data_IF_630532093362
#
_entry.id   IF_630532093362
#
_cell.length_a   1.000
_cell.length_b   1.000
_cell.length_c   1.000
_cell.angle_alpha   90.00
_cell.angle_beta   90.00
_cell.angle_gamma   90.00
#
_symmetry.space_group_name_H-M   'P 1'
#
loop_
_entity.id
_entity.type
_entity.pdbx_description
1 polymer ?
#
# COMPACT_ATOMS: atom_id res chain seq x y z
N UNK A 1 25.68 4.05 -11.34
CA UNK A 1 25.22 2.79 -10.41
C UNK A 1 24.01 2.16 -10.24
N UNK A 2 24.16 1.01 -10.43
CA UNK A 2 22.34 0.30 -10.49
C UNK A 2 22.31 0.64 -9.13
N UNK A 3 20.49 1.07 -9.30
CA UNK A 3 19.25 1.49 -8.45
C UNK A 3 19.38 0.26 -8.19
N UNK A 4 19.56 -0.38 -7.01
CA UNK A 4 19.02 -1.94 -6.11
C UNK A 4 17.41 -1.57 -6.48
N UNK A 5 17.15 -1.52 -7.12
CA UNK A 5 15.43 -1.97 -7.40
C UNK A 5 14.66 -2.66 -5.76
N UNK A 6 14.71 -1.83 -4.62
CA UNK A 6 13.45 -2.36 -3.69
C UNK A 6 12.79 -3.31 -3.90
N UNK A 7 12.25 -4.32 -3.05
CA UNK A 7 11.44 -5.16 -3.16
C UNK A 7 10.36 -4.14 -2.67
N UNK A 8 8.98 -4.43 -3.35
CA UNK A 8 7.71 -3.63 -2.88
C UNK A 8 7.38 -3.78 -2.05
N UNK A 9 7.48 -5.02 -1.19
CA UNK A 9 6.97 -5.50 0.23
C UNK A 9 8.03 -4.30 1.04
N UNK A 10 9.37 -4.87 1.14
CA UNK A 10 10.30 -3.91 2.00
C UNK A 10 9.83 -2.34 1.93
N UNK A 11 10.27 -2.20 0.36
CA UNK A 11 9.52 -0.53 0.53
C UNK A 11 8.60 -0.29 1.16
N UNK A 12 7.61 -0.82 1.01
CA UNK A 12 5.86 -0.53 1.74
C UNK A 12 6.36 -0.76 3.23
N UNK A 13 6.85 -1.64 3.76
CA UNK A 13 6.90 -1.58 5.32
C UNK A 13 7.43 -0.61 5.46
N UNK A 14 9.18 0.23 5.21
CA UNK A 14 9.25 0.85 5.37
C UNK A 14 8.54 2.36 5.42
N UNK A 15 7.66 2.07 4.49
CA UNK A 15 6.86 3.80 3.94
C UNK A 15 6.00 3.63 5.24
N UNK A 16 5.61 2.94 5.54
CA UNK A 16 4.49 2.17 6.99
C UNK A 16 4.90 2.78 8.16
N UNK A 17 6.43 2.31 8.17
CA UNK A 17 7.25 2.77 9.88
C UNK A 17 7.56 3.92 9.66
N UNK A 18 7.90 4.34 8.61
CA UNK A 18 8.45 5.31 8.82
C UNK A 18 7.39 6.66 8.82
N UNK A 19 6.29 6.61 8.98
CA UNK A 19 5.13 7.08 9.18
C UNK A 19 5.03 8.74 7.83
N UNK A 20 5.78 8.29 6.71
CA UNK A 20 5.88 9.74 5.83
C UNK A 20 4.66 9.93 5.26
N UNK A 21 4.08 9.28 5.09
CA UNK A 21 2.87 9.22 3.80
C UNK A 21 1.61 9.64 4.90
N UNK A 22 1.17 10.27 5.55
CA UNK A 22 -0.05 10.79 5.93
C UNK A 22 -1.78 10.08 5.25
N UNK A 23 -1.98 8.64 6.06
CA UNK A 23 -2.66 7.71 6.04
C UNK A 23 -2.19 6.50 5.70
N UNK A 24 -1.20 6.28 5.31
CA UNK A 24 -0.44 5.20 5.22
C UNK A 24 0.25 4.42 6.75
N UNK A 25 -0.49 3.75 7.13
CA UNK A 25 -0.69 2.83 8.67
C UNK A 25 -0.52 1.44 8.56
N UNK A 26 -0.40 0.68 9.47
CA UNK A 26 -0.36 -0.56 9.81
C UNK A 26 -2.00 -0.20 10.54
N UNK A 27 -2.76 -0.84 9.95
CA UNK A 27 -4.21 -1.32 11.16
C UNK A 27 -3.57 -2.53 12.15
N UNK A 28 -2.58 -3.37 11.33
CA UNK A 28 -2.30 -4.80 12.35
C UNK A 28 -1.48 -5.15 12.01
N UNK A 29 -0.40 -5.50 12.80
CA UNK A 29 1.01 -5.22 12.31
C UNK A 29 0.79 -6.92 12.52
N UNK A 30 0.29 -7.79 13.51
CA UNK A 30 0.54 -8.96 13.12
C UNK A 30 0.18 -10.26 11.80
N UNK A 31 -1.14 -9.74 11.42
CA UNK A 31 -2.03 -10.10 9.92
C UNK A 31 -1.52 -9.25 9.14
N UNK A 32 0.01 -8.14 9.00
CA UNK A 32 0.53 -7.36 8.06
C UNK A 32 -0.88 -6.50 7.32
N UNK A 33 -1.63 -6.18 8.16
CA UNK A 33 -2.75 -5.16 7.05
C UNK A 33 -2.38 -3.55 7.64
N UNK A 34 -2.63 -3.40 6.55
CA UNK A 34 -2.07 -1.63 6.05
C UNK A 34 -3.24 -1.00 5.80
N UNK A 35 -3.69 0.39 6.13
CA UNK A 35 -4.55 1.18 5.45
C UNK A 35 -3.76 2.14 4.30
N UNK A 36 -4.47 2.54 3.09
CA UNK A 36 -4.19 3.64 2.23
C UNK A 36 -4.90 4.78 1.74
N UNK A 37 -4.60 5.74 1.83
CA UNK A 37 -5.76 6.66 1.84
C UNK A 37 -6.04 7.14 -0.05
N UNK A 38 -7.22 6.59 -0.48
CA UNK A 38 -7.42 6.32 -1.53
C UNK A 38 -8.70 7.95 -2.59
N UNK A 39 -7.67 8.65 -1.87
CA UNK A 39 -8.12 10.08 -2.99
C UNK A 39 -8.06 10.05 -4.30
N UNK A 40 -9.17 10.66 -4.94
CA UNK A 40 -8.95 10.67 -6.08
C UNK A 40 -8.49 12.36 -6.47
N UNK A 41 -6.93 12.13 -7.55
CA UNK A 41 -6.54 13.06 -7.62
C UNK A 41 -7.47 14.46 -8.63
N UNK A 42 -8.30 13.68 -8.90
CA UNK A 42 -9.04 14.48 -10.14
C UNK A 42 -10.40 15.76 -8.98
N UNK A 43 -10.29 15.22 -7.51
CA UNK A 43 -11.24 15.95 -6.89
C UNK A 43 -10.84 17.66 -6.31
N UNK A 44 -11.49 18.17 -6.32
CA UNK A 44 -11.00 20.01 -5.76
C UNK A 44 -10.63 19.67 -4.21
N UNK A 45 -9.37 20.35 -4.21
CA UNK A 45 -8.68 19.77 -2.61
C UNK A 45 -7.36 18.95 -2.79
N UNK A 46 -7.10 18.26 -3.71
CA UNK A 46 -5.42 17.40 -4.19
C UNK A 46 -4.41 18.73 -4.01
N UNK A 47 -3.92 18.63 -2.46
CA UNK A 47 -2.65 19.07 -2.41
C UNK A 47 -1.43 18.47 -2.77
N UNK A 48 -0.61 18.91 -3.83
CA UNK A 48 0.32 18.03 -3.99
C UNK A 48 1.31 17.76 -3.45
N UNK A 49 1.30 19.01 -2.30
CA UNK A 49 2.57 18.96 -0.83
C UNK A 49 2.00 17.67 0.13
N UNK A 50 1.08 17.68 0.07
CA UNK A 50 0.51 16.14 1.22
C UNK A 50 -0.20 15.07 0.25
N UNK A 51 -0.54 15.19 -0.78
CA UNK A 51 -1.13 13.98 -1.29
C UNK A 51 0.34 13.18 -1.96
N UNK A 52 0.49 12.91 -2.28
CA UNK A 52 1.62 11.78 -2.72
C UNK A 52 1.08 11.30 -4.47
N UNK A 53 1.36 12.20 -5.06
CA UNK A 53 0.18 11.49 -6.81
C UNK A 53 1.82 10.36 -6.95
N UNK A 54 2.54 10.21 -6.70
CA UNK A 54 3.82 9.68 -7.43
C UNK A 54 4.10 8.44 -7.31
N UNK A 55 3.68 7.89 -5.67
CA UNK A 55 3.65 6.53 -5.75
C UNK A 55 1.85 5.87 -5.83
N UNK A 56 1.01 6.41 -6.07
CA UNK A 56 -0.41 6.07 -5.90
C UNK A 56 -0.61 5.08 -7.06
N UNK A 57 -0.30 5.71 -8.10
CA UNK A 57 -0.20 5.01 -9.66
C UNK A 57 0.63 3.31 -9.73
N UNK A 58 1.65 3.86 -9.70
CA UNK A 58 2.77 2.53 -9.74
C UNK A 58 2.26 1.65 -8.63
N UNK A 59 1.63 2.03 -7.44
CA UNK A 59 1.55 1.74 -6.27
C UNK A 59 -0.21 0.52 -6.30
N UNK A 60 -0.87 0.69 -7.27
CA UNK A 60 -2.11 0.41 -7.54
C UNK A 60 -1.94 -0.54 -8.46
N UNK A 61 -1.00 -0.36 -9.59
CA UNK A 61 -0.75 -1.65 -10.54
C UNK A 61 0.20 -2.48 -10.07
N UNK A 62 1.25 -2.24 -9.00
CA UNK A 62 2.18 -3.71 -8.12
C UNK A 62 0.76 -3.97 -7.30
N UNK A 63 0.36 -3.17 -6.53
CA UNK A 63 -0.56 -4.22 -5.60
C UNK A 63 -1.42 -5.65 -6.34
N UNK A 64 -1.82 -4.82 -7.15
CA UNK A 64 -3.29 -5.79 -8.58
C UNK A 64 -2.39 -6.47 -9.01
N UNK A 65 -0.83 -6.73 -8.98
CA UNK A 65 -0.53 -7.76 -9.95
C UNK A 65 0.58 -8.46 -9.04
N UNK A 66 0.19 -8.45 -8.11
CA UNK A 66 1.19 -9.36 -7.10
C UNK A 66 0.68 -10.40 -5.73
N UNK A 67 0.67 -11.43 -6.30
CA UNK A 67 -0.10 -12.30 -5.62
C UNK A 67 0.19 -12.74 -3.91
N UNK A 68 0.73 -12.15 -3.46
CA UNK A 68 1.62 -11.52 -2.49
C UNK A 68 0.61 -10.76 -1.41
N UNK A 69 -0.57 -9.93 -2.08
CA UNK A 69 -1.25 -8.62 -1.38
C UNK A 69 -2.27 -8.66 -1.88
N UNK A 70 -3.69 -9.03 -0.99
CA UNK A 70 -4.86 -8.91 -0.81
C UNK A 70 -5.66 -7.67 -0.45
N UNK A 71 -6.80 -7.04 -1.30
CA UNK A 71 -7.62 -5.88 -0.91
C UNK A 71 -8.75 -6.72 0.22
N UNK A 72 -8.59 -6.30 1.50
CA UNK A 72 -9.69 -6.65 2.39
C UNK A 72 -10.75 -5.43 1.84
N UNK A 73 -11.09 -6.02 1.16
CA UNK A 73 -12.67 -5.06 0.45
C UNK A 73 -13.49 -4.97 2.26
N UNK A 74 -14.10 -5.45 2.49
CA UNK A 74 -14.90 -5.88 4.06
C UNK A 74 -14.62 -4.75 4.91
N UNK A 75 -12.91 -3.79 5.07
CA UNK A 75 -12.35 -3.40 6.00
C UNK A 75 -12.01 -1.62 4.97
N UNK A 76 -12.53 -1.65 3.68
CA UNK A 76 -12.31 -0.81 3.27
C UNK A 76 -13.21 0.61 3.11
N UNK A 77 -12.97 1.89 3.62
CA UNK A 77 -13.92 2.79 3.72
C UNK A 77 -13.91 3.06 1.76
N UNK A 78 -15.08 3.22 1.50
CA UNK A 78 -15.01 3.85 0.23
C UNK A 78 -16.10 5.59 0.66
N UNK A 79 -15.54 6.35 1.42
CA UNK A 79 -16.42 7.62 1.77
C UNK A 79 -16.10 8.78 1.32
N UNK A 80 -15.94 9.13 0.32
CA UNK A 80 -15.73 10.39 -0.13
C UNK A 80 -14.22 10.92 0.68
N UNK A 81 -14.40 12.02 1.55
CA UNK A 81 -13.10 12.18 2.26
C UNK A 81 -12.20 11.75 2.96
N UNK A 82 -12.28 10.42 3.07
CA UNK A 82 -11.91 9.66 3.87
C UNK A 82 -11.54 8.45 3.48
N UNK A 83 -11.97 8.33 1.95
CA UNK A 83 -11.54 7.20 1.20
C UNK A 83 -10.47 6.39 1.56
N UNK A 84 -10.07 5.58 2.46
CA UNK A 84 -9.21 4.50 2.44
C UNK A 84 -9.62 2.99 1.89
N UNK A 85 -8.75 2.28 1.41
CA UNK A 85 -8.18 0.71 1.01
C UNK A 85 -7.71 0.52 2.36
N UNK A 86 -8.25 -0.70 2.53
CA UNK A 86 -7.04 -1.93 3.24
C UNK A 86 -6.63 -3.16 2.67
N UNK A 87 -5.31 -3.40 2.58
CA UNK A 87 -4.43 -4.44 2.06
C UNK A 87 -4.32 -5.06 2.87
N UNK A 88 -3.62 -6.56 2.83
CA UNK A 88 -3.07 -7.68 3.46
C UNK A 88 -2.05 -8.12 3.04
N UNK A 89 -0.95 -8.02 3.52
CA UNK A 89 0.31 -8.97 2.96
C UNK A 89 0.18 -10.28 3.26
N UNK A 90 -0.11 -11.03 2.05
CA UNK A 90 0.10 -12.72 2.40
C UNK A 90 1.36 -13.14 2.89
N UNK A 91 1.68 -14.08 3.95
CA UNK A 91 2.72 -14.61 3.80
C UNK A 91 3.56 -15.28 2.49
N UNK A 92 4.68 -14.80 2.26
CA UNK A 92 5.24 -14.83 1.20
C UNK A 92 4.99 -16.88 1.19
N UNK A 93 4.54 -17.33 -0.03
CA UNK A 93 4.56 -18.78 0.21
C UNK A 93 6.10 -19.17 -0.01
N UNK A 94 6.69 -19.47 1.17
CA UNK A 94 7.84 -20.39 0.44
C UNK A 94 7.67 -21.64 -0.21
N UNK A 95 7.52 -21.53 -1.71
CA UNK A 95 8.03 -22.80 -2.43
C UNK A 95 8.88 -23.89 -1.81
N UNK A 96 8.66 -25.08 -1.09
CA UNK A 96 9.15 -26.29 -0.32
C UNK A 96 9.90 -26.67 -1.86
N UNK A 97 10.86 -26.28 -2.00
CA UNK A 97 12.33 -26.60 -2.68
C UNK A 97 12.47 -28.38 -2.06
N UNK A 98 11.27 -29.46 -2.39
CA UNK A 98 10.73 -30.48 -1.56
C UNK A 98 12.30 -30.95 -2.92
N UNK A 99 13.33 -31.94 -2.00
CA UNK A 99 14.67 -31.90 -2.09
C UNK A 99 14.55 -33.31 -3.08
#
# INVERSE_FOLDING_TARGET
MPVQRMRMRQWLENQIESSTVSGLNWVDKDTKMFSIPWKHAARHGWEMAKDPCTWKANFRCAMTSVPDFEEVKDKSINKEHRAVRIFRMLPVRRKSRDK
#
